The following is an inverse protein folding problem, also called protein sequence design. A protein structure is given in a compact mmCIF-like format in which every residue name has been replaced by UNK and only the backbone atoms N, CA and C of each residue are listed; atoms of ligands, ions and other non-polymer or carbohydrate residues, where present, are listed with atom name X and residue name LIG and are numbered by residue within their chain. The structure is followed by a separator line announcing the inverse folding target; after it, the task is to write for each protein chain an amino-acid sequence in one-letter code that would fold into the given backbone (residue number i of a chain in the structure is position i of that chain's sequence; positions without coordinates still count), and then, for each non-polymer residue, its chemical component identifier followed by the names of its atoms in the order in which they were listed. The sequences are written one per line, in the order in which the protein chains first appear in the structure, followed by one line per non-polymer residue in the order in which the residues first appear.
data_IF_317339717133
#
_entry.id   IF_317339717133
#
_cell.length_a   1.000
_cell.length_b   1.000
_cell.length_c   1.000
_cell.angle_alpha   90.00
_cell.angle_beta   90.00
_cell.angle_gamma   90.00
#
_symmetry.space_group_name_H-M   'P 1'
#
loop_
_entity.id
_entity.type
_entity.pdbx_description
1 polymer ?
#
# COMPACT_ATOMS: atom_id res chain seq x y z
N UNK A 1 12.43 22.08 3.56
CA UNK A 1 13.45 22.86 4.50
C UNK A 1 13.27 24.03 4.76
N UNK A 2 12.18 24.92 4.55
CA UNK A 2 11.62 26.22 4.94
C UNK A 2 11.25 26.21 6.30
N UNK A 3 10.74 24.71 6.71
CA UNK A 3 9.73 24.35 7.82
C UNK A 3 10.93 24.56 8.87
N UNK A 4 12.31 23.95 8.63
CA UNK A 4 13.54 24.29 9.17
C UNK A 4 13.88 25.44 9.54
N UNK A 5 13.72 26.77 8.79
CA UNK A 5 14.14 27.87 8.91
C UNK A 5 13.31 28.56 9.54
N UNK A 6 11.35 27.93 9.45
CA UNK A 6 10.68 28.68 9.92
C UNK A 6 11.16 28.19 11.84
N UNK A 7 11.56 26.86 12.12
CA UNK A 7 11.55 26.42 13.46
C UNK A 7 13.44 27.21 13.92
N UNK A 8 13.71 27.77 13.66
CA UNK A 8 14.53 28.94 13.84
C UNK A 8 16.43 28.51 13.35
N UNK A 9 16.23 27.93 12.43
CA UNK A 9 17.75 27.19 11.78
C UNK A 9 17.76 28.68 10.74
N UNK A 10 19.31 29.10 10.26
CA UNK A 10 20.12 29.97 9.34
C UNK A 10 19.69 28.78 8.44
N UNK A 11 19.36 29.57 7.32
CA UNK A 11 19.20 28.51 5.50
C UNK A 11 20.34 27.38 5.14
N UNK A 12 21.94 28.12 5.67
CA UNK A 12 23.06 27.58 5.68
C UNK A 12 23.09 25.92 6.85
N UNK A 13 22.46 26.00 8.33
CA UNK A 13 22.33 25.28 8.71
C UNK A 13 21.08 24.16 8.29
N UNK A 14 19.88 24.81 7.63
CA UNK A 14 19.54 23.73 7.03
C UNK A 14 20.15 23.07 5.89
N UNK A 15 21.09 23.96 4.79
CA UNK A 15 21.73 22.89 4.16
C UNK A 15 22.33 21.93 4.77
N UNK A 16 23.00 22.13 6.23
CA UNK A 16 23.91 21.14 6.33
C UNK A 16 23.16 19.60 7.03
N UNK A 17 21.97 20.46 7.83
CA UNK A 17 21.09 19.59 7.98
C UNK A 17 21.14 18.38 7.17
N UNK A 18 19.98 18.45 5.93
CA UNK A 18 20.02 18.33 4.72
C UNK A 18 21.00 17.61 3.67
N UNK A 19 22.77 17.43 4.56
CA UNK A 19 23.35 17.11 3.74
C UNK A 19 24.40 15.80 4.80
N UNK A 20 25.35 17.47 5.18
CA UNK A 20 26.68 16.71 5.89
C UNK A 20 25.67 15.99 7.43
N UNK A 21 25.19 16.71 7.89
CA UNK A 21 25.02 15.95 9.34
C UNK A 21 24.13 14.54 8.93
N UNK A 22 23.04 14.82 8.29
CA UNK A 22 22.53 13.60 8.01
C UNK A 22 23.25 12.71 7.28
N UNK A 23 24.24 12.35 6.73
CA UNK A 23 25.31 11.51 6.11
C UNK A 23 26.22 11.32 7.29
N UNK A 24 26.73 11.88 8.62
CA UNK A 24 27.14 11.58 9.28
C UNK A 24 26.32 10.81 10.48
N UNK A 25 24.95 10.97 10.63
CA UNK A 25 23.96 10.32 11.04
C UNK A 25 23.68 9.00 11.02
N UNK A 26 23.58 8.81 9.71
CA UNK A 26 23.54 7.57 9.23
C UNK A 26 24.87 6.63 8.86
N UNK A 27 26.33 7.23 9.29
CA UNK A 27 27.26 6.52 8.84
C UNK A 27 27.59 6.30 7.86
N UNK A 28 27.36 7.63 6.90
CA UNK A 28 27.79 7.26 5.73
C UNK A 28 29.24 8.40 5.39
N UNK A 29 29.18 9.50 5.85
CA UNK A 29 29.63 10.95 5.98
C UNK A 29 31.35 10.62 4.70
N UNK A 30 31.80 8.77 4.60
CA UNK A 30 32.96 9.27 4.01
C UNK A 30 32.65 8.56 2.33
N UNK A 31 31.41 8.35 2.63
CA UNK A 31 31.05 8.46 1.07
C UNK A 31 30.22 9.27 0.20
N UNK A 32 29.38 10.22 0.95
CA UNK A 32 28.58 11.21 0.61
C UNK A 32 28.45 12.37 1.63
N UNK A 33 27.62 13.05 1.49
CA UNK A 33 27.04 14.38 2.15
C UNK A 33 28.00 16.20 2.16
N UNK A 34 28.99 15.42 1.06
CA UNK A 34 29.84 17.34 1.39
C UNK A 34 30.02 16.86 -0.16
N UNK A 35 30.88 17.61 -1.17
CA UNK A 35 31.36 18.02 -2.08
C UNK A 35 33.31 18.10 -2.07
N UNK A 36 33.39 16.92 -1.88
CA UNK A 36 34.92 16.33 -1.33
C UNK A 36 35.63 15.75 -2.06
N UNK A 37 36.67 15.35 -3.34
CA UNK A 37 37.60 14.42 -3.89
C UNK A 37 37.65 13.26 -3.09
N UNK A 38 37.29 12.03 -3.73
CA UNK A 38 37.09 10.63 -2.70
C UNK A 38 36.01 10.33 -2.82
N UNK A 39 34.55 11.45 -2.42
CA UNK A 39 32.95 11.22 -2.16
C UNK A 39 32.53 10.86 -3.69
N UNK A 40 31.60 10.50 -3.25
CA UNK A 40 30.39 10.28 -4.24
C UNK A 40 29.65 11.35 -4.88
N UNK A 41 29.68 11.49 -6.40
CA UNK A 41 29.52 12.74 -7.47
C UNK A 41 27.74 12.21 -7.27
N UNK A 42 27.13 13.10 -5.89
CA UNK A 42 25.72 12.80 -6.00
C UNK A 42 25.23 14.58 -5.88
N UNK A 43 24.95 15.19 -6.78
CA UNK A 43 24.86 16.68 -6.61
C UNK A 43 23.53 17.16 -7.26
N UNK A 44 23.44 17.97 -6.66
CA UNK A 44 21.92 19.38 -7.08
C UNK A 44 22.48 20.75 -7.54
N UNK A 45 22.21 20.88 -8.68
CA UNK A 45 22.90 22.35 -9.62
C UNK A 45 21.58 23.21 -9.05
N UNK A 46 21.53 24.33 -8.31
CA UNK A 46 20.36 25.17 -8.03
C UNK A 46 20.64 26.41 -8.57
N UNK A 47 19.79 26.94 -9.39
CA UNK A 47 19.64 28.21 -9.85
C UNK A 47 19.42 29.26 -8.90
N UNK A 48 20.21 29.86 -8.25
CA UNK A 48 19.50 30.55 -7.32
C UNK A 48 20.99 30.38 -5.85
N UNK A 49 20.57 31.29 -4.47
CA UNK A 49 21.40 31.21 -3.47
C UNK A 49 20.85 30.66 -2.26
N UNK A 50 20.91 29.53 -2.16
CA UNK A 50 19.99 28.52 -0.67
C UNK A 50 20.64 28.97 0.21
N UNK A 51 21.67 29.27 0.41
CA UNK A 51 22.34 29.91 1.56
C UNK A 51 21.85 30.99 1.98
N UNK A 52 21.39 31.88 1.60
CA UNK A 52 20.64 33.15 1.46
C UNK A 52 19.30 33.03 1.83
N UNK A 53 18.49 32.69 0.92
CA UNK A 53 16.88 31.88 0.82
C UNK A 53 16.70 30.61 0.24
N UNK A 54 16.11 30.09 1.12
CA UNK A 54 15.99 28.40 1.73
C UNK A 54 15.25 28.13 0.68
N UNK A 55 14.49 28.95 0.04
CA UNK A 55 13.23 28.53 -0.99
C UNK A 55 13.91 28.43 -2.63
N UNK A 56 15.03 28.86 -2.92
CA UNK A 56 16.02 28.67 -3.93
C UNK A 56 16.09 27.38 -4.92
N UNK A 57 16.29 26.19 -3.10
CA UNK A 57 16.52 24.88 -3.49
C UNK A 57 15.36 24.27 -3.84
N UNK A 58 14.08 24.80 -4.63
CA UNK A 58 13.09 24.63 -5.53
C UNK A 58 14.00 24.65 -6.64
N UNK A 59 14.84 26.21 -7.38
CA UNK A 59 15.23 25.98 -8.39
C UNK A 59 16.06 25.29 -8.74
N UNK A 60 15.95 23.96 -9.40
CA UNK A 60 16.92 22.93 -9.44
C UNK A 60 17.03 22.99 -11.16
N UNK A 61 18.27 23.01 -11.19
CA UNK A 61 18.90 23.28 -12.33
C UNK A 61 19.23 21.75 -13.44
N UNK A 62 19.69 21.07 -12.63
CA UNK A 62 20.04 19.62 -12.63
C UNK A 62 20.71 18.80 -11.19
N UNK A 63 20.43 17.52 -11.56
CA UNK A 63 20.84 16.52 -10.58
C UNK A 63 21.85 15.03 -11.14
N UNK A 64 22.45 15.48 -10.28
CA UNK A 64 23.44 13.88 -10.75
C UNK A 64 23.72 13.09 -10.02
N UNK A 65 23.37 11.84 -10.33
CA UNK A 65 23.80 10.45 -9.14
C UNK A 65 24.83 10.01 -9.67
N UNK A 66 25.89 9.27 -8.79
CA UNK A 66 27.38 9.01 -9.01
C UNK A 66 27.69 9.54 -10.40
N UNK A 67 28.32 10.52 -10.62
CA UNK A 67 28.67 11.61 -11.60
C UNK A 67 27.65 11.90 -12.89
N UNK A 68 26.71 10.82 -13.15
CA UNK A 68 25.56 10.61 -14.30
C UNK A 68 24.24 11.73 -13.69
N UNK A 69 24.31 12.34 -15.47
CA UNK A 69 23.18 13.89 -14.79
C UNK A 69 21.98 12.87 -15.16
N UNK A 70 21.11 12.67 -14.10
CA UNK A 70 19.37 12.51 -14.36
C UNK A 70 18.80 12.89 -13.90
N UNK A 71 18.95 14.70 -14.01
CA UNK A 71 17.64 15.47 -14.43
C UNK A 71 18.24 16.76 -15.08
N UNK A 72 17.57 17.84 -16.15
CA UNK A 72 18.36 18.54 -16.62
C UNK A 72 16.92 19.33 -16.47
N UNK A 73 16.96 20.79 -16.48
CA UNK A 73 15.68 21.76 -16.57
C UNK A 73 15.70 21.81 -17.97
N UNK A 74 14.02 21.91 -17.79
CA UNK A 74 12.83 21.92 -19.32
C UNK A 74 13.26 19.91 -20.15
N UNK A 75 13.93 19.52 -19.49
CA UNK A 75 13.30 17.81 -19.57
C UNK A 75 12.81 17.43 -18.93
N UNK A 76 10.93 16.34 -19.50
CA UNK A 76 10.75 16.01 -18.46
C UNK A 76 11.61 15.11 -17.52
N UNK A 77 11.23 14.99 -16.11
CA UNK A 77 11.43 13.30 -15.68
C UNK A 77 11.88 12.16 -16.66
N UNK A 78 12.94 11.81 -16.72
CA UNK A 78 13.01 10.37 -17.33
C UNK A 78 11.73 9.50 -16.98
N UNK A 79 11.03 8.86 -17.86
CA UNK A 79 9.76 8.16 -17.11
C UNK A 79 10.91 6.84 -17.09
N UNK A 80 11.48 6.47 -15.55
CA UNK A 80 11.95 5.77 -15.01
C UNK A 80 11.07 5.34 -14.34
N UNK A 81 9.65 5.03 -14.85
CA UNK A 81 9.11 4.24 -13.91
C UNK A 81 9.77 2.87 -13.58
N UNK A 82 9.74 1.85 -12.50
CA UNK A 82 10.21 0.93 -12.00
C UNK A 82 9.78 -0.15 -13.17
N UNK A 83 10.42 -0.46 -14.11
CA UNK A 83 9.72 -1.47 -14.69
C UNK A 83 9.34 -2.32 -13.74
N UNK A 84 7.95 -2.81 -14.25
CA UNK A 84 7.29 -3.98 -13.06
C UNK A 84 7.44 -4.66 -12.63
N UNK A 85 7.86 -5.48 -12.00
CA UNK A 85 7.76 -7.23 -11.86
C UNK A 85 7.16 -7.89 -12.72
N UNK A 86 8.25 -8.78 -13.23
CA UNK A 86 7.64 -10.16 -13.91
C UNK A 86 6.15 -10.25 -13.27
N UNK A 87 4.88 -10.28 -14.31
CA UNK A 87 3.87 -11.26 -13.18
C UNK A 87 3.73 -12.18 -12.85
N UNK A 88 3.71 -12.79 -12.48
CA UNK A 88 3.29 -14.36 -11.60
C UNK A 88 2.15 -14.72 -12.19
N UNK A 89 1.74 -16.05 -12.13
CA UNK A 89 0.37 -16.76 -12.01
C UNK A 89 0.01 -17.61 -10.54
N UNK A 90 -1.05 -17.91 -10.32
CA UNK A 90 -1.03 -18.58 -8.75
C UNK A 90 -2.44 -19.53 -9.06
N UNK A 91 -2.50 -20.31 -8.30
CA UNK A 91 -3.07 -21.60 -8.56
C UNK A 91 -4.85 -20.44 -7.70
N UNK A 92 -6.06 -21.08 -7.88
CA UNK A 92 -7.03 -20.86 -7.64
C UNK A 92 -7.82 -20.52 -6.23
N UNK A 93 -7.19 -21.05 -5.14
CA UNK A 93 -7.57 -20.60 -3.70
C UNK A 93 -6.58 -19.99 -3.05
N UNK A 94 -6.94 -19.17 -2.79
CA UNK A 94 -6.47 -17.83 -2.08
C UNK A 94 -6.11 -17.99 -0.53
N UNK A 95 -6.94 -18.47 0.15
CA UNK A 95 -7.64 -18.91 1.57
C UNK A 95 -8.71 -19.48 1.76
N UNK A 96 -8.22 -20.94 2.58
CA UNK A 96 -9.42 -21.75 3.12
C UNK A 96 -9.21 -21.66 4.80
N UNK A 97 -7.90 -21.19 5.22
CA UNK A 97 -7.71 -20.96 6.97
C UNK A 97 -7.75 -22.34 7.29
N UNK A 98 -7.08 -23.46 6.86
CA UNK A 98 -6.71 -24.56 7.53
C UNK A 98 -5.20 -24.80 7.67
N UNK A 99 -4.23 -23.82 7.22
CA UNK A 99 -3.21 -23.97 7.51
C UNK A 99 -2.80 -23.72 8.88
N UNK A 100 -1.86 -24.50 9.30
CA UNK A 100 -1.70 -24.71 10.33
C UNK A 100 -0.30 -23.91 11.20
N UNK A 101 0.25 -22.97 10.09
CA UNK A 101 1.25 -22.06 10.27
C UNK A 101 0.91 -20.76 10.13
N UNK A 102 -0.84 -20.99 9.91
CA UNK A 102 -1.71 -19.74 10.06
C UNK A 102 -1.25 -19.03 8.51
N UNK A 103 -0.59 -19.40 8.00
CA UNK A 103 -0.42 -18.39 6.49
C UNK A 103 -2.37 -18.77 5.05
N UNK A 104 -1.64 -18.03 4.44
CA UNK A 104 -2.49 -18.43 3.62
C UNK A 104 -2.49 -19.35 2.55
N UNK A 105 -3.61 -20.38 1.49
CA UNK A 105 -2.67 -21.09 0.72
C UNK A 105 -2.38 -20.60 0.05
N UNK A 106 -1.89 -19.25 -0.64
CA UNK A 106 -0.47 -18.75 -1.40
C UNK A 106 0.40 -18.44 -0.64
N UNK A 107 0.85 -19.29 0.88
CA UNK A 107 1.75 -18.82 1.61
C UNK A 107 2.31 -17.59 1.80
N UNK A 108 0.98 -16.79 2.09
CA UNK A 108 1.52 -15.48 2.29
C UNK A 108 0.82 -15.11 3.90
N UNK A 109 1.42 -14.07 4.64
CA UNK A 109 0.51 -13.49 5.46
C UNK A 109 -0.67 -12.78 5.45
N UNK A 110 -1.92 -13.06 6.15
CA UNK A 110 -2.94 -12.23 6.49
C UNK A 110 -2.54 -11.10 6.84
N UNK A 111 -2.55 -10.03 6.21
CA UNK A 111 -2.68 -7.96 7.26
C UNK A 111 -4.09 -7.89 7.75
N UNK A 112 -4.27 -7.40 9.01
CA UNK A 112 -5.07 -6.20 9.14
C UNK A 112 -5.05 -5.47 8.58
N UNK A 113 -6.18 -4.82 8.04
CA UNK A 113 -6.45 -4.06 6.83
C UNK A 113 -7.49 -3.11 7.79
N UNK A 114 -6.99 -2.10 8.91
CA UNK A 114 -7.44 -0.91 10.12
C UNK A 114 -6.96 0.26 9.14
N UNK A 115 -8.01 1.52 9.57
CA UNK A 115 -7.61 2.38 8.87
C UNK A 115 -6.43 3.49 9.27
N UNK A 116 -5.64 4.63 8.50
CA UNK A 116 -4.61 5.55 8.41
C UNK A 116 -4.92 6.62 9.43
N UNK A 117 -3.49 7.35 10.19
CA UNK A 117 -4.04 7.86 10.88
C UNK A 117 -3.77 7.91 12.25
N UNK A 118 -3.98 8.86 13.14
CA UNK A 118 -3.49 8.44 14.89
C UNK A 118 -4.32 8.45 15.77
N UNK A 119 -6.20 8.19 14.98
CA UNK A 119 -7.34 7.55 15.67
C UNK A 119 -7.56 6.40 14.20
N UNK A 120 -7.02 5.42 15.17
CA UNK A 120 -7.15 4.06 14.13
C UNK A 120 -8.76 3.66 14.94
N UNK A 121 -9.46 2.26 13.85
CA UNK A 121 -10.28 1.64 14.30
C UNK A 121 -9.74 0.59 15.03
N UNK A 122 -10.14 0.18 15.69
CA UNK A 122 -9.53 -1.22 16.75
C UNK A 122 -10.65 -2.07 15.86
N UNK A 123 -9.15 -3.56 15.51
CA UNK A 123 -9.84 -4.40 14.72
C UNK A 123 -9.23 -5.77 15.60
N UNK A 124 -9.95 -6.49 15.72
CA UNK A 124 -9.52 -8.07 16.23
C UNK A 124 -9.88 -8.90 15.17
N UNK A 125 -8.75 -9.65 14.97
CA UNK A 125 -8.88 -10.88 13.95
C UNK A 125 -8.47 -12.29 14.65
N UNK A 126 -9.55 -13.13 14.46
CA UNK A 126 -9.23 -14.60 15.12
C UNK A 126 -9.59 -15.53 14.15
N UNK A 127 -8.75 -16.68 14.49
CA UNK A 127 -9.73 -17.96 13.54
C UNK A 127 -10.43 -18.89 14.54
N UNK A 128 -11.54 -19.14 13.84
CA UNK A 128 -12.75 -19.49 15.11
C UNK A 128 -12.93 -21.37 14.23
N UNK A 129 -12.79 -22.09 15.25
CA UNK A 129 -13.02 -23.47 14.70
C UNK A 129 -14.81 -24.06 14.76
N UNK A 130 -15.22 -24.56 13.66
CA UNK A 130 -16.54 -24.58 13.40
C UNK A 130 -16.96 -25.99 14.21
N UNK A 131 -17.75 -27.02 14.46
CA UNK A 131 -18.21 -27.47 14.87
C UNK A 131 -18.05 -28.98 14.21
N UNK A 132 -17.83 -28.92 12.72
CA UNK A 132 -17.21 -29.60 11.45
C UNK A 132 -15.81 -29.81 11.56
N UNK A 133 -15.11 -29.48 12.37
CA UNK A 133 -13.69 -28.93 12.34
C UNK A 133 -12.74 -28.23 11.39
N UNK A 134 -13.31 -27.48 10.59
CA UNK A 134 -13.14 -26.52 9.77
C UNK A 134 -12.54 -25.13 10.39
N UNK A 135 -11.68 -24.16 9.52
CA UNK A 135 -11.77 -22.92 9.84
C UNK A 135 -12.05 -21.78 9.13
N UNK A 136 -12.74 -20.58 10.12
CA UNK A 136 -13.02 -19.16 9.16
C UNK A 136 -12.25 -18.39 9.78
N UNK A 137 -12.32 -17.32 9.30
CA UNK A 137 -11.68 -15.94 9.50
C UNK A 137 -12.54 -15.49 10.27
N UNK A 138 -12.79 -14.73 11.95
CA UNK A 138 -13.60 -13.99 12.30
C UNK A 138 -13.10 -12.30 13.01
N UNK A 139 -13.75 -11.42 12.13
CA UNK A 139 -13.18 -10.25 12.35
C UNK A 139 -14.04 -9.29 13.06
N UNK A 140 -13.85 -8.57 13.82
CA UNK A 140 -14.87 -7.97 14.60
C UNK A 140 -13.74 -6.53 14.94
N UNK A 141 -14.77 -5.32 14.45
CA UNK A 141 -14.02 -3.71 14.31
C UNK A 141 -14.63 -2.73 15.16
N UNK A 142 -14.50 -1.59 16.42
CA UNK A 142 -14.90 -0.08 16.94
C UNK A 142 -14.44 0.92 15.59
N UNK A 143 -15.23 1.55 14.93
CA UNK A 143 -15.12 2.50 14.12
C UNK A 143 -14.29 3.69 14.84
N UNK A 144 -12.92 3.86 14.53
CA UNK A 144 -12.48 5.23 14.93
C UNK A 144 -13.34 6.43 14.80
N UNK A 145 -13.04 7.50 15.68
CA UNK A 145 -13.75 8.92 15.81
C UNK A 145 -13.85 9.72 14.67
N UNK A 146 -13.80 8.91 13.83
CA UNK A 146 -13.22 10.12 12.17
C UNK A 146 -14.25 10.28 10.89
N UNK A 147 -14.04 10.86 10.31
CA UNK A 147 -14.33 10.60 8.80
C UNK A 147 -13.90 9.44 8.21
N UNK A 148 -14.89 8.62 7.62
CA UNK A 148 -14.66 7.36 6.33
C UNK A 148 -13.92 6.21 7.36
N UNK A 149 -14.09 6.10 8.91
CA UNK A 149 -13.34 5.27 9.26
C UNK A 149 -13.67 3.56 8.70
N UNK A 150 -12.45 2.68 8.49
CA UNK A 150 -12.52 1.48 7.94
C UNK A 150 -11.94 0.40 8.73
N UNK A 151 -12.22 -0.69 8.79
CA UNK A 151 -11.54 -1.90 8.89
C UNK A 151 -12.00 -3.40 8.00
N UNK A 152 -11.01 -4.43 7.95
CA UNK A 152 -10.95 -5.38 7.19
C UNK A 152 -9.96 -6.74 7.28
N UNK A 153 -9.75 -7.35 5.99
CA UNK A 153 -8.18 -7.75 6.34
C UNK A 153 -7.79 -7.86 4.32
N UNK A 154 -7.01 -8.37 4.48
CA UNK A 154 -5.72 -8.30 3.39
C UNK A 154 -5.17 -9.70 3.13
N UNK A 155 -5.42 -9.79 1.92
CA UNK A 155 -4.65 -11.01 1.14
C UNK A 155 -3.77 -10.51 0.10
N UNK A 156 -2.00 -10.62 0.58
CA UNK A 156 -1.34 -11.05 -0.15
C UNK A 156 -1.46 -11.76 -1.78
N UNK A 157 -1.47 -11.48 -2.24
CA UNK A 157 -1.34 -12.46 -3.95
C UNK A 157 -0.09 -13.39 -4.20
N UNK A 158 0.76 -12.31 -3.69
CA UNK A 158 2.71 -12.80 -3.64
C UNK A 158 3.21 -12.52 -1.92
N UNK A 159 4.03 -13.31 -2.14
CA UNK A 159 4.87 -12.96 -0.64
C UNK A 159 5.30 -11.42 -0.91
N UNK A 160 5.01 -10.66 0.30
CA UNK A 160 5.45 -9.67 0.41
C UNK A 160 4.21 -8.44 -0.46
N UNK A 161 3.55 -8.77 -1.01
CA UNK A 161 2.43 -8.32 -2.12
C UNK A 161 2.83 -6.95 -2.98
N UNK A 162 4.41 -7.63 -3.48
CA UNK A 162 5.01 -6.69 -4.49
C UNK A 162 4.68 -7.08 -5.60
N UNK A 163 5.22 -8.49 -6.24
CA UNK A 163 5.03 -9.02 -7.78
C UNK A 163 3.42 -9.21 -8.06
N UNK A 164 3.66 -8.63 -8.94
CA UNK A 164 2.36 -8.66 -9.46
C UNK A 164 1.52 -9.69 -9.80
N UNK A 165 0.42 -10.19 -9.67
CA UNK A 165 -0.45 -11.35 -10.30
C UNK A 165 -1.36 -11.38 -11.45
N UNK A 166 -1.40 -11.97 -12.00
CA UNK A 166 -1.82 -12.05 -13.51
C UNK A 166 -2.61 -13.36 -12.95
N UNK A 167 -4.84 -12.27 -13.26
CA UNK A 167 -5.48 -13.45 -13.17
C UNK A 167 -6.35 -13.02 -14.16
N UNK A 168 -5.72 -13.28 -15.62
CA UNK A 168 -6.65 -13.07 -16.73
C UNK A 168 -7.24 -14.58 -16.92
N UNK A 169 -6.99 -15.65 -16.28
CA UNK A 169 -7.54 -17.08 -16.60
C UNK A 169 -8.98 -16.86 -15.73
N UNK A 170 -8.91 -16.04 -14.85
CA UNK A 170 -10.30 -16.33 -13.56
C UNK A 170 -11.43 -15.60 -14.42
N UNK A 171 -12.16 -15.77 -13.98
CA UNK A 171 -13.75 -14.68 -14.07
C UNK A 171 -14.12 -13.83 -12.76
N UNK A 172 -13.67 -14.30 -11.63
CA UNK A 172 -13.57 -13.09 -10.52
C UNK A 172 -13.05 -14.22 -8.95
N UNK A 173 -13.68 -13.41 -8.29
CA UNK A 173 -13.59 -13.72 -6.92
C UNK A 173 -14.51 -14.08 -5.87
N UNK A 174 -14.54 -15.45 -5.67
CA UNK A 174 -16.01 -16.20 -4.52
C UNK A 174 -14.77 -16.49 -2.99
N UNK A 175 -15.68 -16.53 -1.90
CA UNK A 175 -15.73 -16.30 -0.90
C UNK A 175 -17.06 -16.92 -0.15
N UNK A 176 -16.82 -17.52 1.17
CA UNK A 176 -18.23 -17.36 1.50
C UNK A 176 -18.04 -16.19 3.11
N UNK A 177 -19.21 -15.90 3.31
CA UNK A 177 -19.45 -15.15 3.91
C UNK A 177 -20.58 -14.97 4.94
N UNK A 178 -20.25 -14.11 6.31
CA UNK A 178 -21.55 -13.88 6.76
C UNK A 178 -21.30 -12.48 7.87
N UNK A 179 -22.08 -11.56 8.03
CA UNK A 179 -21.62 -10.48 8.68
C UNK A 179 -23.01 -9.56 9.46
N UNK A 180 -22.90 -8.24 9.58
CA UNK A 180 -24.08 -7.26 10.10
C UNK A 180 -25.28 -7.25 9.35
N UNK A 181 -24.95 -7.86 8.23
CA UNK A 181 -25.89 -7.30 7.44
C UNK A 181 -25.95 -6.23 6.80
N UNK A 182 -24.82 -5.53 6.59
CA UNK A 182 -24.05 -4.22 5.95
C UNK A 182 -23.48 -4.36 4.74
N UNK A 183 -23.52 -3.24 4.33
CA UNK A 183 -22.47 -3.08 2.84
C UNK A 183 -21.01 -3.19 3.02
N UNK A 184 -20.54 -4.18 2.24
CA UNK A 184 -18.51 -4.40 2.55
C UNK A 184 -18.09 -4.13 1.16
N UNK A 185 -17.08 -3.45 0.95
CA UNK A 185 -16.13 -3.39 -0.11
C UNK A 185 -14.86 -4.63 -0.54
N UNK A 186 -15.01 -4.83 -1.39
CA UNK A 186 -14.06 -6.16 -2.34
C UNK A 186 -13.18 -4.75 -2.65
N UNK A 187 -11.85 -4.76 -2.51
CA UNK A 187 -10.74 -3.83 -3.30
C UNK A 187 -9.65 -4.94 -3.66
N UNK A 188 -9.11 -4.55 -5.30
CA UNK A 188 -8.00 -5.09 -5.50
C UNK A 188 -7.39 -4.18 -5.59
N UNK A 189 -5.78 -3.94 -5.09
CA UNK A 189 -5.05 -3.20 -5.53
C UNK A 189 -3.51 -3.49 -6.74
N UNK A 190 -3.68 -3.05 -7.89
CA UNK A 190 -2.63 -3.32 -8.82
C UNK A 190 -1.88 -2.34 -9.17
N UNK A 191 -1.10 -2.65 -10.14
CA UNK A 191 -0.27 -0.83 -10.55
C UNK A 191 -1.08 0.47 -11.02
N UNK A 192 -2.14 -0.18 -11.83
CA UNK A 192 -3.21 0.74 -12.42
C UNK A 192 -3.96 1.69 -10.99
N UNK A 193 -3.70 0.97 -9.60
CA UNK A 193 -4.21 1.53 -9.06
C UNK A 193 -5.26 0.99 -7.82
N UNK A 194 -6.78 1.35 -7.67
CA UNK A 194 -7.18 0.43 -6.38
C UNK A 194 -8.76 0.09 -7.26
N UNK A 195 -8.90 -1.24 -7.74
CA UNK A 195 -10.57 -1.04 -7.95
C UNK A 195 -11.33 -1.47 -7.12
N UNK A 196 -12.36 -1.26 -7.02
CA UNK A 196 -13.67 -2.07 -5.80
C UNK A 196 -14.77 -2.53 -6.32
N UNK A 197 -15.31 -3.18 -5.54
CA UNK A 197 -17.04 -3.90 -5.70
C UNK A 197 -17.36 -3.70 -4.45
N UNK A 198 -18.29 -3.73 -4.72
CA UNK A 198 -19.60 -3.90 -3.19
C UNK A 198 -20.55 -4.81 -3.38
N UNK A 199 -20.36 -5.68 -1.88
CA UNK A 199 -21.02 -6.50 -2.07
C UNK A 199 -21.80 -6.45 -0.39
N UNK A 200 -22.77 -7.84 0.04
CA UNK A 200 -23.49 -7.44 1.68
C UNK A 200 -23.20 -9.34 2.14
N UNK A 201 -23.37 -8.94 3.12
CA UNK A 201 -23.15 -9.73 3.89
C UNK A 201 -23.71 -10.64 4.59
N UNK A 202 -24.79 -11.15 5.03
CA UNK A 202 -25.85 -11.43 6.01
C UNK A 202 -25.44 -11.94 7.39
N UNK A 203 -26.56 -12.18 8.30
CA UNK A 203 -26.21 -12.71 9.54
C UNK A 203 -25.91 -14.47 9.39
N UNK A 204 -26.39 -14.77 7.87
CA UNK A 204 -26.76 -16.32 7.38
C UNK A 204 -25.26 -16.46 6.45
N UNK A 205 -24.58 -18.12 6.71
CA UNK A 205 -23.27 -18.13 5.24
C UNK A 205 -23.96 -18.28 4.25
N UNK A 206 -23.57 -17.55 3.43
CA UNK A 206 -23.86 -17.49 1.86
C UNK A 206 -22.30 -17.03 0.95
N UNK A 207 -22.12 -17.89 0.00
CA UNK A 207 -21.19 -17.78 -1.11
C UNK A 207 -21.60 -16.27 -1.70
N UNK A 208 -20.32 -16.06 -2.18
CA UNK A 208 -20.28 -14.60 -2.73
C UNK A 208 -19.67 -14.53 -4.02
N UNK A 209 -20.07 -14.48 -4.94
CA UNK A 209 -19.23 -14.30 -6.40
C UNK A 209 -18.73 -12.75 -6.70
N UNK A 210 -18.02 -12.55 -6.54
CA UNK A 210 -17.58 -10.74 -7.15
C UNK A 210 -17.37 -11.28 -8.93
N UNK A 211 -17.93 -11.06 -9.78
CA UNK A 211 -17.31 -10.90 -10.93
C UNK A 211 -16.39 -9.57 -11.38
N UNK A 212 -15.09 -9.92 -12.12
CA UNK A 212 -13.58 -8.75 -12.02
C UNK A 212 -15.00 -7.57 -12.99
N UNK A 213 -15.79 -7.71 -13.85
CA UNK A 213 -16.36 -6.99 -14.63
C UNK A 213 -17.09 -5.78 -13.78
N UNK A 214 -17.81 -6.24 -12.26
CA UNK A 214 -18.26 -5.53 -11.21
C UNK A 214 -17.14 -4.68 -10.57
N UNK A 215 -15.96 -4.57 -10.63
CA UNK A 215 -15.25 -3.78 -10.03
C UNK A 215 -15.13 -2.18 -11.25
N UNK A 216 -15.08 -1.31 -10.31
CA UNK A 216 -14.48 0.02 -10.88
C UNK A 216 -13.75 0.69 -10.63
N UNK A 217 -12.76 1.15 -11.23
CA UNK A 217 -11.48 1.36 -10.81
C UNK A 217 -11.46 2.99 -10.62
N UNK A 218 -10.91 3.37 -9.62
CA UNK A 218 -10.67 4.94 -9.10
C UNK A 218 -9.97 5.71 -10.43
N UNK A 219 -9.05 5.34 -11.30
CA UNK A 219 -8.58 6.13 -12.44
C UNK A 219 -9.00 5.64 -13.68
N UNK A 220 -9.31 6.39 -14.52
CA UNK A 220 -9.52 6.78 -15.56
C UNK A 220 -8.34 6.26 -16.80
N UNK A 221 -8.51 4.81 -17.33
CA UNK A 221 -7.91 4.10 -18.64
C UNK A 221 -6.51 4.16 -18.07
N UNK A 222 -5.65 2.65 -18.16
CA UNK A 222 -5.05 1.75 -18.31
C UNK A 222 -5.37 0.75 -18.18
N UNK A 223 -5.52 0.19 -19.61
CA UNK A 223 -5.51 -1.49 -20.13
C UNK A 223 -4.39 -1.89 -19.24
N UNK A 224 -4.14 -1.94 -18.20
CA UNK A 224 -3.51 -2.78 -17.34
C UNK A 224 -4.17 -4.20 -17.21
N UNK A 225 -3.87 -5.10 -17.71
CA UNK A 225 -3.85 -6.44 -17.75
C UNK A 225 -4.32 -6.57 -16.14
N UNK A 226 -5.17 -8.29 -16.13
CA UNK A 226 -5.60 -8.51 -14.52
C UNK A 226 -4.69 -8.68 -13.57
N UNK A 227 -3.27 -7.80 -13.47
CA UNK A 227 -2.61 -7.73 -12.39
C UNK A 227 -2.80 -6.79 -11.19
N UNK A 228 -2.73 -7.81 -10.16
CA UNK A 228 -3.08 -7.24 -8.54
C UNK A 228 -2.10 -8.06 -7.75
N UNK A 229 -1.79 -6.92 -6.85
CA UNK A 229 -0.62 -7.34 -5.72
C UNK A 229 -1.59 -7.99 -4.30
N UNK A 230 -2.53 -7.55 -4.51
CA UNK A 230 -3.50 -8.20 -2.90
C UNK A 230 -5.20 -7.78 -3.38
N UNK A 231 -6.22 -8.42 -2.66
CA UNK A 231 -7.32 -8.91 -2.24
C UNK A 231 -7.41 -8.03 -0.55
N UNK A 232 -8.91 -7.24 -0.59
CA UNK A 232 -9.05 -6.54 0.51
C UNK A 232 -10.48 -6.61 0.54
N UNK A 233 -11.06 -7.72 2.16
CA UNK A 233 -12.43 -7.01 2.16
C UNK A 233 -12.09 -6.56 3.28
N UNK A 234 -13.34 -5.69 3.58
CA UNK A 234 -13.50 -4.12 4.12
C UNK A 234 -14.74 -3.71 4.50
N UNK A 235 -15.21 -3.12 5.68
CA UNK A 235 -16.23 -2.38 5.92
C UNK A 235 -15.96 -1.22 6.38
N UNK A 236 -16.84 0.14 5.78
CA UNK A 236 -17.06 1.20 6.68
C UNK A 236 -18.03 1.11 7.43
N UNK A 237 -18.07 2.26 8.65
CA UNK A 237 -19.35 2.45 9.18
C UNK A 237 -19.42 4.09 9.76
N UNK A 238 -20.37 4.53 10.39
CA UNK A 238 -20.10 5.86 10.90
C UNK A 238 -19.20 5.60 12.33
N UNK A 239 -19.09 6.80 12.57
CA UNK A 239 -17.97 7.03 13.80
C UNK A 239 -18.41 6.20 14.71
N UNK A 240 -17.57 5.41 15.31
CA UNK A 240 -17.86 4.69 16.79
C UNK A 240 -18.64 3.64 16.72
N UNK A 241 -19.72 3.43 15.42
CA UNK A 241 -20.17 1.94 15.41
C UNK A 241 -19.21 0.93 14.83
N UNK A 242 -19.62 -0.65 15.84
CA UNK A 242 -19.30 -2.04 15.43
C UNK A 242 -19.90 -1.48 14.05
N UNK A 243 -18.91 -3.53 13.67
CA UNK A 243 -19.05 -4.35 12.45
C UNK A 243 -18.43 -5.45 13.04
N UNK A 244 -18.81 -6.52 12.50
CA UNK A 244 -17.77 -8.07 12.06
C UNK A 244 -18.72 -8.78 11.07
N UNK A 245 -17.56 -9.41 10.34
CA UNK A 245 -17.23 -10.10 9.10
C UNK A 245 -16.79 -11.25 9.83
N UNK A 246 -17.44 -12.32 8.56
CA UNK A 246 -16.51 -13.91 8.87
C UNK A 246 -16.55 -14.81 7.60
N UNK A 247 -15.19 -15.47 7.13
CA UNK A 247 -14.73 -15.31 6.02
C UNK A 247 -14.62 -16.64 5.65
N UNK A 248 -14.96 -17.31 5.07
CA UNK A 248 -14.51 -18.73 4.68
C UNK A 248 -13.99 -18.68 3.00
N UNK A 249 -13.27 -19.84 2.61
CA UNK A 249 -13.30 -20.42 0.95
C UNK A 249 -12.80 -19.33 0.12
N UNK A 250 -12.13 -18.24 0.39
CA UNK A 250 -11.09 -17.22 0.05
C UNK A 250 -10.91 -17.72 -1.58
N UNK A 251 -11.12 -17.73 -2.84
CA UNK A 251 -10.70 -17.83 -4.05
C UNK A 251 -11.08 -17.39 -5.12
N UNK A 252 -10.34 -17.72 -5.96
CA UNK A 252 -10.82 -17.44 -7.88
C UNK A 252 -11.75 -18.28 -8.17
N UNK A 253 -12.30 -18.26 -9.12
CA UNK A 253 -13.06 -18.90 -10.05
C UNK A 253 -13.24 -18.47 -11.35
#
# INVERSE_FOLDING_TARGET
MELLVQAGLSPTEALLAATSNSAKAMGVHDDRGSIEVGKRADLVLIDGTPWRDIADVRRIHGVFIDGRQVHSAGKPLRDDAPALMPAITIGGLIDDFERPDRRTALDTARLDHFDSGGERTELITQLVQDAGRNHYLSLAARMAYKDDPFAGVTFPLSRGGVEPVDLSDYQGLRFDARGDGGAYQVRLRGPGGVSLAQVVADAEWRTVDVPFEAFRSSRRSLETEALFFDLTVRASRESGEAVWLELDNVALY
#
